data_IF_145541523241
#
_entry.id   IF_145541523241
#
_cell.length_a   1.000
_cell.length_b   1.000
_cell.length_c   1.000
_cell.angle_alpha   90.00
_cell.angle_beta   90.00
_cell.angle_gamma   90.00
#
_symmetry.space_group_name_H-M   'P 1'
#
loop_
_entity.id
_entity.type
_entity.pdbx_description
1 polymer ?
#
# COMPACT_ATOMS: atom_id res chain seq x y z
N UNK A 1 -0.34 -78.41 -0.94
CA UNK A 1 -1.30 -78.74 0.22
C UNK A 1 -1.93 -77.26 0.34
N UNK A 2 -2.76 -77.58 0.27
CA UNK A 2 -4.40 -77.46 0.91
C UNK A 2 -4.98 -76.70 2.22
N UNK A 3 -6.29 -75.64 2.21
CA UNK A 3 -7.55 -76.41 1.66
C UNK A 3 -8.25 -74.71 2.13
N UNK A 4 -8.84 -73.98 1.71
CA UNK A 4 -10.27 -73.62 1.07
C UNK A 4 -10.64 -74.15 2.58
N UNK A 5 -12.20 -72.84 2.01
CA UNK A 5 -13.01 -73.28 3.76
C UNK A 5 -13.72 -71.82 3.59
N UNK A 6 -14.56 -71.48 2.62
CA UNK A 6 -15.99 -70.65 2.16
C UNK A 6 -16.97 -71.12 3.42
N UNK A 7 -17.61 -70.46 3.76
CA UNK A 7 -19.08 -70.49 4.38
C UNK A 7 -20.24 -69.09 4.13
N UNK A 8 -20.89 -69.06 2.99
CA UNK A 8 -22.19 -68.47 3.14
C UNK A 8 -23.36 -68.74 3.73
N UNK A 9 -24.03 -68.11 4.48
CA UNK A 9 -25.29 -68.20 5.06
C UNK A 9 -25.64 -67.24 5.40
N UNK A 10 -26.67 -66.27 4.73
CA UNK A 10 -28.11 -65.71 4.32
C UNK A 10 -29.11 -65.24 5.43
N UNK A 11 -29.48 -64.27 5.33
CA UNK A 11 -31.14 -63.55 5.71
C UNK A 11 -31.81 -63.85 6.78
N UNK A 12 -32.02 -63.00 7.10
CA UNK A 12 -33.60 -62.20 7.65
C UNK A 12 -33.61 -62.81 9.25
N UNK A 13 -33.68 -61.35 10.02
CA UNK A 13 -35.05 -61.11 10.73
C UNK A 13 -35.38 -59.72 10.89
N UNK A 14 -36.46 -59.46 10.71
CA UNK A 14 -36.90 -58.30 11.08
C UNK A 14 -37.18 -58.01 12.46
N UNK A 15 -37.13 -56.92 13.05
CA UNK A 15 -37.28 -56.22 14.16
C UNK A 15 -37.26 -54.82 14.04
N UNK A 16 -38.79 -54.06 14.18
CA UNK A 16 -38.89 -53.11 14.58
C UNK A 16 -38.90 -52.12 15.29
N UNK A 17 -37.67 -51.41 15.61
CA UNK A 17 -37.66 -50.26 16.80
C UNK A 17 -37.88 -49.14 16.23
N UNK A 18 -38.40 -48.40 16.72
CA UNK A 18 -39.19 -46.88 16.77
C UNK A 18 -37.80 -45.95 16.82
N UNK A 19 -37.62 -45.29 15.51
CA UNK A 19 -37.03 -44.25 15.37
C UNK A 19 -37.51 -42.98 16.32
N UNK A 20 -37.15 -42.56 17.51
CA UNK A 20 -37.26 -41.63 18.02
C UNK A 20 -36.48 -40.07 17.31
N UNK A 21 -37.00 -39.52 16.97
CA UNK A 21 -36.40 -38.12 16.11
C UNK A 21 -35.93 -37.05 16.81
N UNK A 22 -34.85 -37.43 17.46
CA UNK A 22 -34.48 -35.84 18.15
C UNK A 22 -33.91 -34.71 17.01
N UNK A 23 -34.94 -33.88 17.72
CA UNK A 23 -34.77 -32.27 16.52
C UNK A 23 -33.79 -31.87 17.37
N UNK A 24 -32.76 -31.97 17.36
CA UNK A 24 -32.05 -31.09 18.00
C UNK A 24 -32.21 -28.73 17.24
N UNK A 25 -32.34 -28.51 18.08
CA UNK A 25 -33.13 -27.16 17.83
C UNK A 25 -31.48 -26.64 16.94
N UNK A 26 -32.23 -26.27 15.59
CA UNK A 26 -30.95 -25.20 14.94
C UNK A 26 -31.10 -23.69 15.84
N UNK A 27 -29.90 -23.64 16.61
CA UNK A 27 -29.65 -22.72 17.45
C UNK A 27 -29.44 -21.59 15.92
N UNK A 28 -30.24 -21.18 15.32
CA UNK A 28 -29.75 -19.86 14.64
C UNK A 28 -29.37 -18.92 15.26
N UNK A 29 -27.91 -19.12 14.79
CA UNK A 29 -26.88 -17.78 15.45
C UNK A 29 -27.65 -16.39 14.51
N UNK A 30 -28.55 -15.68 15.36
CA UNK A 30 -28.88 -14.92 15.02
C UNK A 30 -27.53 -13.79 15.20
N UNK A 31 -27.16 -13.45 13.74
CA UNK A 31 -26.28 -12.80 13.73
C UNK A 31 -26.66 -11.61 14.03
N UNK A 32 -26.08 -11.03 15.25
CA UNK A 32 -26.48 -9.62 15.95
C UNK A 32 -26.10 -8.76 14.78
N UNK A 33 -27.16 -7.63 13.88
CA UNK A 33 -27.18 -7.42 13.52
C UNK A 33 -25.92 -5.77 14.26
N UNK A 34 -24.84 -5.34 14.11
CA UNK A 34 -24.10 -4.19 14.77
C UNK A 34 -25.30 -3.42 13.99
N UNK A 35 -25.69 -2.54 15.66
CA UNK A 35 -26.50 -1.47 15.37
C UNK A 35 -25.77 -0.23 14.41
N UNK A 36 -25.72 0.31 13.52
CA UNK A 36 -25.49 1.30 12.27
C UNK A 36 -24.89 2.29 13.50
N UNK A 37 -23.74 2.50 13.57
CA UNK A 37 -23.12 3.70 14.28
C UNK A 37 -23.67 4.98 14.19
N UNK A 38 -23.99 6.11 14.98
CA UNK A 38 -24.23 7.33 14.64
C UNK A 38 -23.49 7.63 14.40
N UNK A 39 -23.01 8.48 12.87
CA UNK A 39 -22.23 9.65 12.26
C UNK A 39 -22.78 10.73 13.29
N UNK A 40 -21.47 11.66 13.12
CA UNK A 40 -21.11 13.00 14.13
C UNK A 40 -20.21 13.65 13.03
N UNK A 41 -20.58 14.87 12.64
CA UNK A 41 -19.49 15.79 12.64
C UNK A 41 -18.41 16.57 13.79
N UNK A 42 -17.38 16.35 13.79
CA UNK A 42 -16.49 17.30 14.65
C UNK A 42 -14.96 17.76 14.06
N UNK A 43 -14.76 19.03 14.02
CA UNK A 43 -13.71 19.55 13.15
C UNK A 43 -13.49 19.84 11.95
N UNK A 44 -15.06 19.39 11.44
CA UNK A 44 -15.64 19.23 9.95
C UNK A 44 -14.99 18.17 9.49
N UNK A 45 -15.00 16.60 10.19
CA UNK A 45 -15.05 15.82 9.98
C UNK A 45 -16.28 14.71 10.03
N UNK A 46 -16.43 13.93 9.78
CA UNK A 46 -17.36 13.03 9.34
C UNK A 46 -17.21 11.89 10.17
N UNK A 47 -17.74 11.51 11.12
CA UNK A 47 -17.04 10.31 12.08
C UNK A 47 -17.85 9.50 12.70
N UNK A 48 -18.15 8.27 12.30
CA UNK A 48 -18.65 7.19 13.19
C UNK A 48 -17.91 6.87 14.94
N UNK A 49 -17.33 7.21 14.97
CA UNK A 49 -16.18 6.70 16.23
C UNK A 49 -17.02 7.78 17.13
N UNK A 50 -17.16 6.93 18.53
CA UNK A 50 -17.35 7.77 19.45
C UNK A 50 -16.16 8.70 20.09
N UNK A 51 -16.38 9.85 20.19
CA UNK A 51 -15.72 11.01 20.21
C UNK A 51 -15.11 11.19 22.14
N UNK A 52 -16.09 10.89 22.62
CA UNK A 52 -15.50 10.82 24.23
C UNK A 52 -14.90 10.21 24.84
N UNK A 53 -15.68 8.73 24.42
CA UNK A 53 -14.54 7.50 24.54
C UNK A 53 -13.14 7.42 23.76
N UNK A 54 -12.67 7.99 22.34
CA UNK A 54 -11.93 8.85 21.55
C UNK A 54 -10.90 9.03 22.99
N UNK A 55 -11.22 10.32 22.89
CA UNK A 55 -10.71 11.25 24.31
C UNK A 55 -10.23 10.53 25.51
N UNK A 56 -11.17 9.32 25.96
CA UNK A 56 -10.37 8.75 27.14
C UNK A 56 -9.54 7.80 26.99
N UNK A 57 -10.13 7.21 25.66
CA UNK A 57 -8.26 6.18 25.28
C UNK A 57 -7.54 6.97 25.32
N UNK A 58 -7.00 8.36 25.16
CA UNK A 58 -6.20 9.62 24.88
C UNK A 58 -4.96 9.30 24.36
N UNK A 59 -4.94 7.87 23.29
CA UNK A 59 -3.64 7.64 22.75
C UNK A 59 -4.09 6.97 21.55
N UNK A 60 -3.03 6.95 20.10
CA UNK A 60 -3.13 6.25 19.06
C UNK A 60 -2.08 5.96 18.69
N UNK A 61 -1.67 4.61 18.17
CA UNK A 61 -0.48 4.08 17.86
C UNK A 61 -0.64 3.90 16.36
N UNK A 62 0.10 4.55 15.55
CA UNK A 62 0.06 3.90 14.21
C UNK A 62 1.23 3.78 13.54
N UNK A 63 1.44 2.57 13.06
CA UNK A 63 2.57 1.51 12.18
C UNK A 63 2.46 2.13 10.69
N UNK A 64 3.52 2.47 10.49
CA UNK A 64 3.99 2.96 8.79
C UNK A 64 5.49 2.63 8.32
N UNK A 65 5.06 2.43 7.10
CA UNK A 65 6.50 2.41 6.31
C UNK A 65 7.04 3.83 5.80
N UNK A 66 6.36 4.87 6.06
CA UNK A 66 6.86 5.87 5.89
C UNK A 66 7.90 6.53 6.47
N UNK A 67 8.46 7.52 5.90
CA UNK A 67 10.13 8.27 6.94
C UNK A 67 9.72 8.95 7.91
N UNK A 68 10.32 9.15 9.08
CA UNK A 68 10.42 9.67 10.32
C UNK A 68 9.56 10.57 10.22
N UNK A 69 9.96 11.83 9.23
CA UNK A 69 9.69 12.94 9.11
C UNK A 69 8.12 13.01 8.73
N UNK A 70 7.20 11.99 7.91
CA UNK A 70 6.04 11.46 7.35
C UNK A 70 5.17 11.19 8.13
N UNK A 71 5.64 10.18 9.08
CA UNK A 71 4.95 9.98 10.35
C UNK A 71 4.77 10.68 11.43
N UNK A 72 5.77 11.44 11.70
CA UNK A 72 5.50 12.41 12.74
C UNK A 72 4.84 13.45 11.90
N UNK A 73 4.57 13.59 10.53
CA UNK A 73 3.56 15.22 10.24
C UNK A 73 2.19 14.91 10.03
N UNK A 74 2.12 13.43 10.42
CA UNK A 74 0.55 12.48 9.78
C UNK A 74 0.45 12.61 11.80
N UNK A 75 0.81 12.00 12.87
CA UNK A 75 0.47 12.24 14.04
C UNK A 75 0.29 13.90 14.55
N UNK A 76 1.49 14.14 14.35
CA UNK A 76 1.19 15.40 14.85
C UNK A 76 -0.03 16.42 14.16
N UNK A 77 -0.33 16.34 12.59
CA UNK A 77 -2.01 17.18 12.33
C UNK A 77 -2.78 16.32 13.14
N UNK A 78 -3.50 15.30 13.14
CA UNK A 78 -4.21 14.47 13.98
C UNK A 78 -3.98 14.89 15.30
N UNK A 79 -3.04 14.97 16.38
CA UNK A 79 -3.23 15.62 17.96
C UNK A 79 -3.64 16.86 17.75
N UNK A 80 -3.34 17.70 16.85
CA UNK A 80 -3.72 19.43 16.52
C UNK A 80 -5.20 19.37 16.66
N UNK A 81 -5.99 18.75 15.62
CA UNK A 81 -7.54 18.58 15.37
C UNK A 81 -7.98 17.87 16.66
N UNK A 82 -6.87 16.76 17.24
CA UNK A 82 -7.56 16.07 18.65
C UNK A 82 -6.58 16.26 19.86
N UNK A 83 -6.64 17.41 20.46
CA UNK A 83 -5.44 17.26 21.52
C UNK A 83 -5.16 16.68 22.54
N UNK A 84 -6.63 15.68 23.38
CA UNK A 84 -6.56 14.90 24.10
C UNK A 84 -6.27 13.58 23.54
N UNK A 85 -6.13 13.04 22.60
CA UNK A 85 -5.72 11.86 21.81
C UNK A 85 -3.89 12.40 21.47
N UNK A 86 -3.02 11.66 21.99
CA UNK A 86 -1.60 11.32 21.73
C UNK A 86 -1.06 10.74 20.88
N UNK A 87 -1.48 11.25 19.35
CA UNK A 87 -0.85 10.27 18.39
C UNK A 87 0.69 9.92 18.41
N UNK A 88 1.28 8.81 18.14
CA UNK A 88 2.67 8.48 18.21
C UNK A 88 2.48 7.14 16.73
N UNK A 89 3.74 6.97 16.39
CA UNK A 89 4.37 6.08 15.12
C UNK A 89 5.21 5.11 15.44
N UNK A 90 5.33 4.10 14.63
CA UNK A 90 6.45 3.81 15.08
C UNK A 90 6.89 3.25 13.27
N UNK A 91 7.94 3.77 12.84
CA UNK A 91 8.48 3.35 11.29
C UNK A 91 9.22 2.25 11.36
N UNK A 92 8.82 1.33 10.36
CA UNK A 92 10.17 0.52 9.87
C UNK A 92 9.37 0.20 8.41
N UNK A 93 10.17 -0.89 7.61
CA UNK A 93 9.67 -0.99 5.82
C UNK A 93 9.40 -2.03 6.21
N UNK A 94 8.10 -2.25 5.02
CA UNK A 94 7.33 -2.52 4.83
C UNK A 94 6.87 -4.59 5.19
N UNK A 95 8.10 -5.42 4.64
CA UNK A 95 8.32 -6.85 5.37
C UNK A 95 8.74 -6.53 6.57
N UNK A 96 9.44 -5.68 7.59
CA UNK A 96 9.87 -5.81 9.06
C UNK A 96 8.83 -5.17 9.92
N UNK A 97 8.07 -4.06 9.20
CA UNK A 97 6.51 -3.83 9.90
C UNK A 97 5.77 -4.76 9.86
N UNK A 98 5.36 -5.66 8.79
CA UNK A 98 4.50 -7.03 8.73
C UNK A 98 4.91 -8.22 9.83
N UNK A 99 6.11 -8.66 9.71
CA UNK A 99 6.49 -9.38 10.43
C UNK A 99 6.26 -8.71 11.97
N UNK A 100 6.96 -7.93 12.60
CA UNK A 100 6.97 -6.89 13.75
C UNK A 100 5.42 -7.54 14.21
N UNK A 101 4.47 -6.85 13.43
CA UNK A 101 3.04 -6.64 13.92
C UNK A 101 2.04 -8.40 13.80
N UNK A 102 3.15 -9.36 12.68
CA UNK A 102 2.49 -10.87 13.39
C UNK A 102 3.18 -11.45 14.45
N UNK A 103 4.75 -11.38 14.86
CA UNK A 103 4.83 -11.72 15.72
C UNK A 103 4.50 -10.86 17.06
N UNK A 104 3.99 -9.81 17.26
CA UNK A 104 3.00 -9.15 18.50
C UNK A 104 1.59 -9.95 18.19
N UNK A 105 1.23 -10.03 17.23
CA UNK A 105 -0.22 -10.85 17.67
C UNK A 105 -0.55 -12.24 18.20
N UNK A 106 0.85 -12.93 17.55
CA UNK A 106 1.27 -13.89 17.98
C UNK A 106 1.68 -14.39 19.46
N UNK A 107 2.10 -13.36 20.05
CA UNK A 107 2.43 -13.03 21.14
C UNK A 107 1.20 -12.64 22.23
N UNK A 108 0.59 -12.44 21.72
CA UNK A 108 -0.80 -11.48 21.98
C UNK A 108 -0.84 -10.08 22.60
N UNK A 109 0.52 -9.14 21.67
CA UNK A 109 0.62 -7.97 22.33
C UNK A 109 -0.48 -7.41 21.13
N UNK A 110 -1.38 -6.30 21.65
CA UNK A 110 -2.14 -5.75 20.38
C UNK A 110 -2.07 -4.42 20.86
N UNK A 111 -0.66 -3.72 20.72
CA UNK A 111 -0.75 -2.41 21.22
C UNK A 111 -0.63 -1.27 19.76
N UNK A 112 -0.80 -1.82 18.76
CA UNK A 112 -0.84 -0.77 17.44
C UNK A 112 -1.99 -0.91 16.84
N UNK A 113 -2.53 0.26 16.75
CA UNK A 113 -3.95 0.76 16.57
C UNK A 113 -4.56 0.79 15.26
N UNK A 114 -3.72 1.57 14.18
CA UNK A 114 -3.78 1.63 12.44
C UNK A 114 -2.48 0.86 12.03
N UNK A 115 -2.51 0.30 11.08
CA UNK A 115 -1.20 0.37 10.04
C UNK A 115 -1.58 0.21 8.56
N UNK A 116 -0.29 0.85 8.55
CA UNK A 116 -0.41 1.49 6.64
C UNK A 116 0.88 0.50 5.58
N UNK A 117 0.40 -0.47 5.08
CA UNK A 117 1.52 -1.03 4.06
C UNK A 117 1.80 -0.29 2.38
N UNK A 118 2.73 -0.48 2.02
CA UNK A 118 3.17 0.22 0.96
C UNK A 118 3.04 -1.15 -0.16
N UNK A 119 2.82 -2.57 0.38
CA UNK A 119 2.35 -3.30 -0.31
C UNK A 119 1.03 -3.97 -0.52
N UNK A 120 -0.06 -3.67 -1.37
CA UNK A 120 -1.21 -4.31 -1.34
C UNK A 120 -1.47 -5.65 -0.96
N UNK A 121 -0.11 -6.55 -1.45
CA UNK A 121 -0.30 -7.82 -1.10
C UNK A 121 -0.25 -8.23 0.36
N UNK A 122 0.76 -7.35 1.18
CA UNK A 122 0.63 -7.93 2.72
C UNK A 122 -0.71 -7.58 2.86
N UNK A 123 -1.28 -6.21 2.81
CA UNK A 123 -2.50 -5.92 3.06
C UNK A 123 -3.72 -6.97 3.18
N UNK A 124 -3.87 -7.43 2.13
CA UNK A 124 -4.71 -9.35 1.63
C UNK A 124 -4.31 -9.76 2.19
N UNK A 125 -3.07 -10.17 2.70
CA UNK A 125 -2.48 -11.36 3.40
C UNK A 125 -2.91 -11.19 4.99
N UNK A 126 -2.45 -10.17 5.76
CA UNK A 126 -2.75 -9.66 6.63
C UNK A 126 -4.45 -9.62 7.02
N UNK A 127 -5.51 -9.20 5.99
CA UNK A 127 -6.82 -9.40 6.37
C UNK A 127 -6.99 -10.89 6.04
N UNK A 128 -6.40 -11.74 4.79
CA UNK A 128 -6.35 -13.19 5.51
C UNK A 128 -6.63 -13.64 6.80
N UNK A 129 -5.58 -13.11 7.35
CA UNK A 129 -5.41 -13.59 8.94
C UNK A 129 -5.92 -12.78 10.09
N UNK A 130 -6.77 -12.28 9.55
CA UNK A 130 -7.86 -11.56 10.62
C UNK A 130 -7.21 -10.33 11.25
N UNK A 131 -5.90 -10.10 10.69
CA UNK A 131 -5.10 -9.00 10.94
C UNK A 131 -6.11 -7.66 11.30
N UNK A 132 -7.57 -7.51 10.22
CA UNK A 132 -7.96 -5.78 10.64
C UNK A 132 -8.90 -6.53 11.11
N UNK A 133 -10.14 -5.09 11.56
CA UNK A 133 -11.07 -4.68 12.58
C UNK A 133 -12.04 -4.43 10.85
N UNK A 134 -12.94 -4.98 10.68
CA UNK A 134 -14.11 -4.28 9.70
C UNK A 134 -14.90 -3.38 10.21
N UNK A 135 -14.51 -2.10 9.68
CA UNK A 135 -15.38 -0.83 10.01
C UNK A 135 -15.93 0.30 8.80
N UNK A 136 -16.81 0.66 8.85
CA UNK A 136 -17.49 1.43 7.91
C UNK A 136 -17.42 2.62 7.86
N UNK A 137 -16.48 3.04 7.79
CA UNK A 137 -16.43 4.62 7.27
C UNK A 137 -17.22 5.19 7.09
N UNK A 138 -17.62 6.41 7.18
CA UNK A 138 -18.67 7.51 6.41
C UNK A 138 -17.52 8.16 5.40
N UNK A 139 -16.65 8.34 5.57
CA UNK A 139 -15.74 9.03 4.74
C UNK A 139 -15.99 8.30 3.06
N UNK A 140 -16.12 6.74 3.36
CA UNK A 140 -16.06 5.90 2.02
C UNK A 140 -16.66 6.14 1.12
N UNK A 141 -17.72 6.88 1.29
CA UNK A 141 -18.83 7.50 0.26
C UNK A 141 -18.16 7.97 -0.75
N UNK A 142 -16.57 8.91 -0.44
CA UNK A 142 -16.51 10.05 -1.62
C UNK A 142 -15.25 9.25 -1.98
N UNK A 143 -14.94 7.95 -2.05
CA UNK A 143 -13.99 7.23 -2.63
C UNK A 143 -14.72 6.35 -3.21
N UNK A 144 -13.67 5.84 -4.85
CA UNK A 144 -13.87 5.02 -5.94
C UNK A 144 -13.87 3.66 -5.13
N UNK A 145 -14.80 2.59 -5.31
CA UNK A 145 -15.08 1.29 -4.86
C UNK A 145 -13.78 0.55 -4.78
N UNK A 146 -12.61 1.00 -5.57
CA UNK A 146 -11.74 0.22 -6.07
C UNK A 146 -10.18 0.66 -5.02
N UNK A 147 -10.69 1.78 -4.24
CA UNK A 147 -9.62 2.47 -3.16
C UNK A 147 -10.48 2.19 -1.94
N UNK A 148 -11.25 1.21 -1.66
CA UNK A 148 -11.80 0.32 -0.43
C UNK A 148 -11.33 -0.92 -0.12
N UNK A 149 -10.77 -1.31 -1.04
CA UNK A 149 -9.53 -2.73 -0.65
C UNK A 149 -11.30 -3.69 -1.25
N UNK A 150 -10.89 -5.00 -0.94
CA UNK A 150 -11.97 -5.91 -0.85
C UNK A 150 -11.70 -7.31 0.01
N UNK A 151 -12.89 -7.64 0.07
CA UNK A 151 -13.83 -6.67 0.63
C UNK A 151 -13.84 -5.26 1.39
N UNK A 152 -14.65 -4.51 1.15
CA UNK A 152 -14.00 -3.22 2.17
C UNK A 152 -14.06 -3.29 3.21
N UNK A 153 -14.12 -2.18 3.79
CA UNK A 153 -14.68 -1.71 5.28
C UNK A 153 -13.08 -2.70 6.65
N UNK A 154 -12.37 -3.12 5.58
CA UNK A 154 -11.01 -3.36 6.36
C UNK A 154 -9.85 -2.62 6.30
N UNK A 155 -9.23 -1.91 4.84
CA UNK A 155 -8.58 -1.27 4.79
C UNK A 155 -8.81 -0.17 3.61
N UNK A 156 -8.31 0.61 3.61
CA UNK A 156 -8.70 1.60 2.29
C UNK A 156 -7.17 2.40 1.55
N UNK A 157 -6.94 2.77 0.42
CA UNK A 157 -6.15 3.69 0.05
C UNK A 157 -6.24 4.92 0.57
N UNK A 158 -4.61 5.21 1.25
CA UNK A 158 -4.54 6.50 2.02
C UNK A 158 -3.91 7.20 0.92
N UNK A 159 -3.29 6.72 -0.20
CA UNK A 159 -2.68 7.42 -1.04
C UNK A 159 -2.32 6.71 -2.06
N UNK A 160 -1.62 7.48 -3.00
CA UNK A 160 -0.83 6.38 -4.31
C UNK A 160 0.65 7.21 -4.66
N UNK A 161 1.62 5.86 -4.22
CA UNK A 161 3.04 6.17 -4.61
C UNK A 161 2.97 5.78 -6.40
N UNK A 162 3.43 6.47 -7.36
CA UNK A 162 3.77 6.54 -8.54
C UNK A 162 5.36 6.51 -8.79
N UNK A 163 5.43 6.21 -9.87
CA UNK A 163 6.78 6.53 -10.58
C UNK A 163 6.96 6.77 -12.43
N UNK A 164 6.88 7.98 -12.64
CA UNK A 164 7.93 8.27 -14.01
C UNK A 164 8.77 8.43 -14.22
N UNK A 165 9.74 9.23 -15.36
CA UNK A 165 10.43 9.25 -15.37
C UNK A 165 11.20 10.85 -14.83
N UNK A 166 12.51 10.77 -14.23
CA UNK A 166 12.97 12.22 -13.63
C UNK A 166 14.23 12.32 -14.55
N UNK A 167 14.31 13.25 -15.11
CA UNK A 167 15.95 13.86 -15.69
C UNK A 167 16.38 15.27 -14.91
N UNK A 168 17.30 15.11 -15.17
CA UNK A 168 18.03 16.63 -14.46
C UNK A 168 18.55 17.60 -16.13
N UNK A 169 17.10 19.26 -16.13
CA UNK A 169 17.32 19.72 -17.18
C UNK A 169 18.72 20.19 -17.69
N UNK A 170 19.41 20.92 -16.98
CA UNK A 170 20.69 21.41 -17.18
C UNK A 170 22.16 20.08 -17.70
N UNK A 171 21.30 18.95 -17.50
CA UNK A 171 22.14 17.84 -18.36
C UNK A 171 21.69 17.25 -19.54
N UNK A 172 20.20 17.48 -19.75
CA UNK A 172 19.50 16.82 -20.78
C UNK A 172 18.92 18.13 -21.33
N UNK A 173 19.11 18.17 -22.96
CA UNK A 173 18.10 19.24 -23.28
C UNK A 173 16.60 18.86 -23.48
N UNK A 174 16.23 19.71 -23.75
CA UNK A 174 14.80 19.14 -24.09
C UNK A 174 14.36 18.74 -25.33
N UNK A 175 15.24 18.73 -26.26
CA UNK A 175 15.29 18.18 -27.25
C UNK A 175 15.81 16.72 -27.56
N UNK A 176 16.39 16.26 -26.18
CA UNK A 176 16.98 14.56 -25.95
C UNK A 176 16.11 13.96 -24.94
N UNK A 177 15.13 14.65 -24.14
CA UNK A 177 14.26 14.54 -22.79
C UNK A 177 14.12 13.39 -23.77
N UNK A 178 13.53 11.74 -22.53
CA UNK A 178 12.79 10.65 -22.87
C UNK A 178 11.42 11.54 -22.78
N UNK A 179 10.35 10.57 -23.43
CA UNK A 179 8.92 10.74 -23.62
C UNK A 179 8.69 9.34 -23.40
N UNK A 180 9.01 8.26 -23.86
CA UNK A 180 8.49 7.03 -23.11
C UNK A 180 9.29 6.26 -22.23
N UNK A 181 8.96 4.90 -22.09
CA UNK A 181 10.10 4.20 -21.08
C UNK A 181 11.12 3.64 -22.18
N UNK A 182 10.53 3.08 -23.62
CA UNK A 182 11.90 2.91 -24.53
C UNK A 182 13.10 3.93 -24.69
N UNK A 183 12.80 5.02 -24.40
CA UNK A 183 13.46 6.41 -24.70
C UNK A 183 14.60 6.06 -23.99
N UNK A 184 14.73 5.72 -22.85
CA UNK A 184 15.84 5.37 -21.61
C UNK A 184 16.91 4.23 -22.03
N UNK A 185 16.37 3.76 -22.81
CA UNK A 185 17.21 2.17 -23.63
C UNK A 185 18.67 3.14 -24.44
N UNK A 186 18.47 4.62 -24.97
CA UNK A 186 18.93 4.81 -25.71
C UNK A 186 20.42 5.18 -24.97
N UNK A 187 21.76 4.39 -26.00
CA UNK A 187 23.36 4.32 -25.44
C UNK A 187 23.61 5.66 -25.12
N UNK A 188 22.80 6.84 -24.88
CA UNK A 188 23.16 8.22 -24.46
C UNK A 188 23.07 7.91 -22.87
N UNK A 189 22.11 7.03 -22.41
CA UNK A 189 22.26 6.92 -20.54
C UNK A 189 23.23 5.94 -20.54
N UNK A 190 24.07 5.51 -21.17
CA UNK A 190 25.31 4.28 -20.05
C UNK A 190 25.54 5.61 -19.04
N UNK A 191 25.93 4.76 -17.62
CA UNK A 191 26.25 5.14 -16.85
C UNK A 191 25.98 6.68 -16.12
N UNK A 192 25.08 7.06 -16.36
CA UNK A 192 24.14 8.23 -16.22
C UNK A 192 22.80 8.18 -15.86
N UNK A 193 22.22 7.11 -16.26
CA UNK A 193 20.86 6.66 -15.33
C UNK A 193 20.51 5.98 -14.55
N UNK A 194 20.13 6.18 -13.41
CA UNK A 194 19.94 5.50 -11.86
C UNK A 194 18.50 4.93 -11.22
N UNK A 195 18.29 4.01 -10.99
CA UNK A 195 17.08 2.89 -10.31
C UNK A 195 17.81 2.31 -8.81
N UNK A 196 16.94 1.57 -8.43
CA UNK A 196 16.64 1.17 -7.12
C UNK A 196 17.16 0.04 -7.04
N UNK A 197 17.66 -0.52 -5.74
CA UNK A 197 18.20 -1.66 -5.34
C UNK A 197 16.87 -2.34 -5.67
N UNK A 198 17.19 -3.99 -5.31
CA UNK A 198 15.96 -5.08 -5.21
C UNK A 198 15.12 -4.77 -3.87
N UNK A 199 15.81 -4.45 -3.18
CA UNK A 199 14.60 -4.06 -2.13
C UNK A 199 13.50 -3.35 -1.57
N UNK A 200 13.59 -2.78 -3.03
CA UNK A 200 12.69 -1.47 -3.42
C UNK A 200 10.93 -2.20 -4.09
N UNK A 201 10.13 -1.47 -3.46
CA UNK A 201 8.64 -2.39 -3.73
C UNK A 201 8.40 -1.40 -5.33
N UNK A 202 8.87 -0.58 -4.91
CA UNK A 202 8.39 0.37 -5.97
C UNK A 202 9.26 0.27 -7.38
N UNK A 203 10.66 -0.18 -6.78
CA UNK A 203 11.36 -0.73 -8.05
C UNK A 203 10.73 -2.32 -8.60
N UNK A 204 10.17 -2.90 -8.00
CA UNK A 204 9.08 -4.27 -8.33
C UNK A 204 8.23 -3.78 -8.93
N UNK A 205 7.47 -3.32 -8.34
CA UNK A 205 5.76 -2.88 -9.48
C UNK A 205 6.18 -2.41 -10.83
N UNK A 206 7.09 -1.18 -10.71
CA UNK A 206 7.82 -0.68 -11.93
C UNK A 206 8.33 -1.92 -12.74
N UNK A 207 9.30 -2.78 -12.06
CA UNK A 207 9.96 -3.88 -13.46
C UNK A 207 8.74 -4.91 -13.72
N UNK A 208 7.72 -5.28 -12.88
CA UNK A 208 6.74 -6.14 -13.10
C UNK A 208 6.08 -5.49 -14.27
N UNK A 209 5.23 -3.88 -14.06
CA UNK A 209 4.28 -3.69 -15.20
C UNK A 209 5.30 -3.62 -16.64
N UNK A 210 6.54 -2.90 -16.55
CA UNK A 210 6.99 -2.88 -18.00
C UNK A 210 7.40 -4.13 -18.56
N UNK A 211 7.83 -5.53 -17.56
CA UNK A 211 8.10 -6.58 -18.25
C UNK A 211 6.86 -6.78 -18.72
N UNK A 212 5.86 -6.84 -18.06
CA UNK A 212 4.77 -7.14 -18.82
C UNK A 212 4.23 -6.16 -20.25
N UNK A 213 4.70 -4.70 -20.43
CA UNK A 213 4.50 -4.30 -21.68
C UNK A 213 5.39 -4.73 -22.76
N UNK A 214 6.81 -4.55 -22.49
CA UNK A 214 7.84 -4.75 -23.71
C UNK A 214 8.74 -6.25 -23.26
N UNK A 215 8.39 -7.16 -22.34
CA UNK A 215 8.39 -8.26 -22.56
C UNK A 215 10.09 -8.05 -21.31
N UNK A 216 10.55 -9.59 -21.62
CA UNK A 216 12.06 -9.59 -20.75
C UNK A 216 13.40 -8.91 -21.12
N UNK A 217 13.07 -8.38 -22.32
CA UNK A 217 14.36 -7.63 -23.18
C UNK A 217 14.44 -6.56 -22.75
N UNK A 218 13.12 -5.81 -22.31
CA UNK A 218 13.61 -4.24 -22.00
C UNK A 218 14.64 -4.58 -20.65
N UNK A 219 14.55 -5.31 -19.81
CA UNK A 219 14.98 -4.86 -18.77
C UNK A 219 16.86 -5.43 -19.09
N UNK A 220 16.94 -6.65 -19.88
CA UNK A 220 17.76 -6.80 -20.68
C UNK A 220 19.26 -5.76 -21.01
N UNK A 221 18.46 -4.85 -21.86
CA UNK A 221 18.73 -3.88 -22.64
C UNK A 221 18.98 -2.58 -21.59
N UNK A 222 18.48 -2.49 -20.62
CA UNK A 222 18.21 -1.49 -19.25
C UNK A 222 19.30 -1.57 -18.42
N UNK A 223 19.71 -3.22 -18.34
CA UNK A 223 21.08 -3.68 -17.81
C UNK A 223 22.48 -3.22 -18.32
N UNK A 224 22.65 -2.87 -19.83
CA UNK A 224 23.39 -2.94 -20.57
C UNK A 224 23.79 -1.49 -20.82
N UNK A 225 22.88 -0.85 -20.32
CA UNK A 225 23.34 1.16 -19.82
C UNK A 225 24.60 0.81 -18.58
N UNK A 226 24.08 -0.07 -17.82
CA UNK A 226 24.84 -0.20 -16.64
C UNK A 226 24.43 1.21 -15.38
N UNK A 227 23.39 0.82 -15.15
CA UNK A 227 22.55 1.84 -14.22
C UNK A 227 22.94 1.72 -12.71
N UNK A 228 23.51 2.79 -12.27
CA UNK A 228 23.70 2.99 -11.30
C UNK A 228 22.54 2.93 -9.93
N UNK A 229 22.67 1.78 -9.03
CA UNK A 229 21.41 1.33 -7.98
C UNK A 229 21.83 2.00 -6.56
N UNK A 230 20.57 2.95 -6.17
CA UNK A 230 20.52 3.22 -4.91
C UNK A 230 19.70 2.40 -4.05
N UNK A 231 19.99 2.53 -2.69
CA UNK A 231 19.10 1.72 -1.36
C UNK A 231 17.98 2.77 -1.44
N UNK A 232 18.15 4.46 -1.43
CA UNK A 232 17.74 5.32 -0.55
C UNK A 232 17.08 5.97 -1.86
N UNK A 233 15.74 6.74 -1.45
CA UNK A 233 14.94 7.38 -2.74
C UNK A 233 15.67 8.87 -2.38
N UNK A 234 16.22 9.10 -1.23
CA UNK A 234 17.27 10.06 -0.57
C UNK A 234 18.34 10.86 -1.67
N UNK A 235 18.70 9.68 -1.72
CA UNK A 235 20.35 9.97 -1.97
C UNK A 235 20.31 9.56 -3.50
N UNK A 236 18.93 8.84 -4.09
CA UNK A 236 18.95 8.90 -5.43
C UNK A 236 18.49 10.47 -6.22
N UNK A 237 17.66 11.06 -5.28
CA UNK A 237 17.01 12.01 -6.42
C UNK A 237 18.30 13.52 -5.35
N UNK A 238 19.17 13.41 -4.30
CA UNK A 238 20.27 13.99 -4.73
C UNK A 238 21.23 14.17 -5.36
N UNK A 239 21.80 13.32 -6.06
CA UNK A 239 22.33 12.64 -7.15
C UNK A 239 22.16 13.03 -8.28
N UNK A 240 20.88 13.04 -8.52
CA UNK A 240 19.50 13.36 -9.70
C UNK A 240 19.69 15.18 -9.93
N UNK A 241 19.78 15.38 -8.94
CA UNK A 241 19.44 17.33 -8.60
C UNK A 241 20.76 17.58 -8.21
N UNK A 242 21.83 17.09 -8.55
CA UNK A 242 23.62 17.51 -8.53
C UNK A 242 23.56 17.29 -9.92
N UNK A 243 22.84 16.49 -10.40
CA UNK A 243 23.53 16.34 -11.86
C UNK A 243 24.58 14.77 -12.27
N UNK A 244 25.15 14.23 -11.06
CA UNK A 244 25.87 13.22 -10.84
C UNK A 244 24.91 12.12 -11.57
N UNK A 245 23.29 12.02 -11.66
CA UNK A 245 23.16 10.88 -12.58
C UNK A 245 21.78 12.47 -13.62
N UNK A 246 21.75 11.48 -14.65
CA UNK A 246 21.15 12.73 -15.76
C UNK A 246 19.76 12.39 -16.15
N UNK A 247 19.04 11.40 -15.25
CA UNK A 247 18.18 10.82 -15.17
C UNK A 247 18.21 9.41 -14.33
N UNK A 248 16.65 9.20 -13.81
CA UNK A 248 16.19 8.18 -13.12
C UNK A 248 15.05 7.45 -13.84
N UNK A 249 15.07 6.01 -14.49
CA UNK A 249 13.84 5.20 -14.19
C UNK A 249 12.69 5.08 -13.33
N UNK A 250 13.32 5.58 -12.11
CA UNK A 250 12.28 5.24 -10.92
C UNK A 250 12.24 6.60 -10.23
N UNK A 251 11.48 7.39 -11.14
CA UNK A 251 11.00 8.72 -10.68
C UNK A 251 9.73 9.13 -10.04
N UNK A 252 10.28 8.66 -9.25
CA UNK A 252 8.89 8.25 -7.70
C UNK A 252 8.29 9.90 -7.75
N UNK A 253 7.33 10.10 -7.41
CA UNK A 253 6.78 11.38 -7.56
C UNK A 253 6.61 12.10 -6.07
N UNK A 254 6.90 11.91 -5.07
CA UNK A 254 7.14 12.03 -4.10
C UNK A 254 8.63 12.84 -4.21
N UNK A 255 10.02 12.24 -4.64
CA UNK A 255 10.92 12.28 -4.53
C UNK A 255 11.41 13.47 -5.26
N UNK A 256 10.68 13.66 -6.73
CA UNK A 256 10.90 14.46 -7.51
C UNK A 256 10.23 15.80 -6.95
N UNK A 257 9.47 16.01 -6.26
CA UNK A 257 8.63 17.19 -6.08
C UNK A 257 9.13 17.48 -4.72
N UNK A 258 10.04 16.76 -3.46
CA UNK A 258 10.92 17.27 -2.82
C UNK A 258 11.73 17.90 -3.00
N UNK A 259 12.65 17.78 -4.37
CA UNK A 259 13.72 18.27 -4.66
C UNK A 259 13.50 19.09 -6.07
N UNK A 260 12.38 19.30 -6.44
CA UNK A 260 11.64 20.24 -6.81
C UNK A 260 11.42 21.71 -6.33
N UNK A 261 10.76 21.37 -4.99
CA UNK A 261 10.44 22.40 -3.66
C UNK A 261 11.76 23.27 -3.58
N UNK A 262 13.19 22.61 -3.95
CA UNK A 262 14.77 23.09 -2.87
C UNK A 262 15.01 23.60 -4.84
N UNK A 263 14.39 23.96 -5.63
CA UNK A 263 14.96 24.69 -6.79
C UNK A 263 15.81 23.79 -7.96
N UNK A 264 15.92 22.68 -7.27
CA UNK A 264 16.33 21.41 -8.61
C UNK A 264 16.39 21.65 -9.62
N UNK A 265 16.95 21.44 -10.88
CA UNK A 265 16.69 21.82 -12.21
C UNK A 265 16.56 20.21 -12.80
N UNK A 266 15.20 19.61 -12.43
CA UNK A 266 14.45 18.81 -12.70
C UNK A 266 13.58 18.69 -13.08
N UNK A 267 13.27 17.96 -13.93
CA UNK A 267 11.85 17.82 -14.72
C UNK A 267 11.07 16.28 -14.69
N UNK A 268 9.88 15.97 -14.29
CA UNK A 268 9.04 14.96 -14.33
C UNK A 268 8.57 15.00 -16.09
N UNK A 269 8.19 13.32 -16.31
CA UNK A 269 8.31 13.01 -17.46
C UNK A 269 6.62 12.11 -16.92
N UNK A 270 5.57 11.87 -17.44
CA UNK A 270 4.68 11.07 -17.58
C UNK A 270 4.52 10.07 -19.05
N UNK A 271 5.26 9.08 -18.78
CA UNK A 271 4.88 8.19 -20.22
C UNK A 271 3.63 7.87 -20.62
N UNK A 272 3.17 8.43 -21.99
CA UNK A 272 1.60 7.85 -22.41
C UNK A 272 1.25 6.51 -22.31
N UNK A 273 2.75 5.37 -22.00
CA UNK A 273 2.37 4.02 -21.94
C UNK A 273 1.42 3.49 -20.64
N UNK A 274 1.82 4.80 -19.41
CA UNK A 274 1.07 4.72 -18.34
C UNK A 274 2.44 4.67 -17.20
N UNK A 275 1.73 4.64 -16.10
CA UNK A 275 2.90 4.87 -14.94
C UNK A 275 2.60 3.89 -13.63
N UNK A 276 3.73 3.06 -13.38
CA UNK A 276 4.06 1.75 -12.58
C UNK A 276 3.67 2.60 -11.45
N UNK A 277 2.50 2.45 -10.68
CA UNK A 277 1.60 2.50 -9.41
C UNK A 277 1.48 1.08 -8.27
N UNK A 278 1.40 1.98 -6.94
CA UNK A 278 0.67 1.05 -6.08
C UNK A 278 0.32 2.11 -4.86
N UNK A 279 -1.04 1.56 -4.57
CA UNK A 279 -1.50 2.42 -3.44
C UNK A 279 -1.03 1.99 -2.34
N UNK A 280 -1.33 2.57 -0.82
CA UNK A 280 -1.16 2.64 0.00
C UNK A 280 -1.91 2.02 0.97
N UNK A 281 -1.83 1.20 1.27
CA UNK A 281 -2.93 0.06 1.93
C UNK A 281 -3.30 0.52 3.77
N UNK A 282 -3.93 1.45 4.57
CA UNK A 282 -4.14 1.97 5.68
C UNK A 282 -5.55 0.97 6.24
N UNK A 283 -5.30 0.66 7.41
CA UNK A 283 -6.16 -0.02 8.16
C UNK A 283 -6.45 0.02 9.91
N UNK A 284 -7.30 -0.75 10.29
CA UNK A 284 -8.02 -0.41 11.61
C UNK A 284 -7.30 -2.00 12.30
N UNK A 285 -6.32 -2.11 13.31
CA UNK A 285 -5.62 -3.71 13.32
C UNK A 285 -6.63 -3.87 14.32
N UNK A 286 -7.30 -5.45 14.20
CA UNK A 286 -7.81 -6.22 15.12
C UNK A 286 -6.98 -6.14 16.42
N UNK A 287 -8.34 -5.90 17.61
CA UNK A 287 -7.85 -5.87 18.89
C UNK A 287 -7.00 -4.50 18.87
N UNK A 288 -7.30 -3.26 18.52
CA UNK A 288 -6.79 -1.97 18.70
C UNK A 288 -6.47 -1.85 20.18
N UNK A 289 -5.73 -1.57 21.03
CA UNK A 289 -5.71 -0.90 21.69
C UNK A 289 -6.51 0.20 22.75
N UNK A 290 -6.81 1.08 21.47
CA UNK A 290 -7.42 2.43 21.67
C UNK A 290 -8.43 2.40 20.29
N UNK A 291 -9.38 1.91 20.35
CA UNK A 291 -10.22 1.01 19.03
C UNK A 291 -11.09 2.28 18.79
N UNK A 292 -12.03 3.26 19.59
CA UNK A 292 -12.26 4.29 19.16
C UNK A 292 -11.46 5.25 18.79
N UNK A 293 -10.47 6.03 19.52
CA UNK A 293 -9.20 6.84 18.78
C UNK A 293 -8.61 5.90 17.86
N UNK A 294 -8.40 4.91 17.03
CA UNK A 294 -8.13 4.40 15.96
C UNK A 294 -9.18 4.98 14.59
N UNK A 295 -10.81 4.50 14.80
CA UNK A 295 -11.51 4.89 14.00
C UNK A 295 -12.01 6.40 13.88
N UNK A 296 -11.20 7.56 14.92
CA UNK A 296 -11.49 8.53 14.60
C UNK A 296 -10.25 8.87 13.55
N UNK A 297 -9.13 8.64 13.88
CA UNK A 297 -8.09 8.52 13.01
C UNK A 297 -8.27 8.06 11.90
N UNK A 298 -8.73 6.89 11.51
CA UNK A 298 -8.67 6.62 10.47
C UNK A 298 -10.05 7.25 9.64
N UNK A 299 -11.06 7.75 9.77
CA UNK A 299 -11.90 8.76 9.58
C UNK A 299 -11.38 9.88 9.30
N UNK A 300 -10.41 10.63 10.19
CA UNK A 300 -9.60 12.02 9.58
C UNK A 300 -8.78 11.85 8.82
N UNK A 301 -7.93 10.62 8.39
CA UNK A 301 -7.21 10.57 7.59
C UNK A 301 -7.71 10.17 6.25
N UNK A 302 -8.99 9.77 6.15
CA UNK A 302 -10.06 9.49 4.74
C UNK A 302 -10.53 10.93 4.44
N UNK A 303 -10.50 11.81 5.69
CA UNK A 303 -11.24 13.17 5.42
C UNK A 303 -10.48 14.07 4.08
N UNK A 304 -11.01 15.16 3.69
CA UNK A 304 -10.33 16.02 2.89
C UNK A 304 -9.68 16.56 3.68
N UNK A 305 -9.46 16.79 4.91
CA UNK A 305 -8.29 17.42 5.65
C UNK A 305 -7.20 16.33 5.99
N UNK A 306 -7.13 15.40 5.91
CA UNK A 306 -5.96 14.08 6.12
C UNK A 306 -5.54 13.92 4.56
N UNK A 307 -6.63 13.80 3.36
CA UNK A 307 -6.07 13.85 2.47
C UNK A 307 -5.10 14.96 1.76
N UNK A 308 -5.77 15.93 2.28
CA UNK A 308 -4.53 17.53 1.72
C UNK A 308 -3.57 17.25 2.61
N UNK A 309 -2.79 16.68 3.48
CA UNK A 309 -1.75 16.59 4.53
C UNK A 309 -1.07 15.57 3.23
N UNK A 310 -1.79 14.44 2.98
CA UNK A 310 -1.25 13.44 1.90
C UNK A 310 -0.57 13.90 0.45
N UNK A 311 -1.51 15.00 0.50
CA UNK A 311 -1.29 15.28 -0.91
C UNK A 311 0.12 16.64 -1.19
N UNK A 312 0.31 17.47 0.42
CA UNK A 312 0.45 19.02 -0.25
C UNK A 312 1.79 18.81 1.10
N UNK A 313 1.92 18.02 2.26
CA UNK A 313 2.86 17.65 2.75
C UNK A 313 4.74 17.36 1.81
N UNK A 314 5.59 17.79 2.11
CA UNK A 314 6.71 17.92 1.53
C UNK A 314 7.55 16.32 2.17
N UNK A 315 6.85 15.69 2.96
CA UNK A 315 7.36 14.51 3.46
C UNK A 315 6.91 13.46 2.65
N UNK A 316 5.27 13.65 2.47
CA UNK A 316 4.24 13.15 1.76
C UNK A 316 4.31 12.64 0.58
N UNK A 317 3.53 13.59 -0.43
CA UNK A 317 3.14 14.01 -1.41
C UNK A 317 2.36 13.02 -2.34
N UNK A 318 1.61 12.45 -1.50
CA UNK A 318 0.55 11.14 -2.39
C UNK A 318 -0.49 11.27 -2.66
N UNK A 319 -0.68 11.68 -3.71
CA UNK A 319 -1.94 11.61 -4.25
C UNK A 319 -3.23 10.63 -3.75
N UNK A 320 -4.28 11.61 -3.83
CA UNK A 320 -5.36 10.83 -2.89
C UNK A 320 -6.11 10.18 -4.08
N UNK A 321 -7.10 9.00 -3.44
CA UNK A 321 -8.21 8.80 -4.47
C UNK A 321 -9.42 9.35 -4.27
N UNK A 322 -9.65 10.04 -3.30
CA UNK A 322 -10.96 10.99 -3.15
C UNK A 322 -11.82 11.38 -4.54
N UNK A 323 -12.50 11.68 -4.50
CA UNK A 323 -13.15 12.20 -5.76
C UNK A 323 -13.52 13.57 -5.94
N UNK A 324 -13.35 13.95 -4.35
CA UNK A 324 -13.13 15.78 -3.91
C UNK A 324 -12.00 16.34 -3.76
N UNK A 325 -11.05 15.28 -4.12
CA UNK A 325 -9.21 15.32 -4.00
C UNK A 325 -9.24 16.90 -4.72
N UNK A 326 -8.54 18.10 -3.50
CA UNK A 326 -7.95 18.91 -4.55
C UNK A 326 -6.49 18.81 -5.37
N UNK A 327 -6.23 19.09 -6.60
CA UNK A 327 -5.46 18.91 -7.65
C UNK A 327 -4.14 18.69 -6.50
N UNK A 328 -3.69 17.77 -6.79
CA UNK A 328 -2.03 18.01 -6.58
C UNK A 328 -0.99 19.00 -6.72
N UNK A 329 0.03 19.19 -5.78
CA UNK A 329 0.81 20.37 -6.73
C UNK A 329 1.43 20.91 -7.75
N UNK A 330 1.29 21.96 -8.31
CA UNK A 330 1.83 22.43 -9.93
C UNK A 330 -0.03 22.17 -10.85
N UNK A 331 -1.17 21.98 -9.90
CA UNK A 331 -2.38 21.69 -10.56
C UNK A 331 -2.63 20.37 -11.15
N UNK A 332 -1.88 19.04 -10.92
CA UNK A 332 -2.40 18.23 -11.75
C UNK A 332 -3.12 17.51 -10.55
N UNK A 333 -3.65 16.71 -11.46
CA UNK A 333 -4.73 15.72 -11.47
C UNK A 333 -4.33 14.30 -11.38
N UNK A 334 -4.40 13.78 -10.21
CA UNK A 334 -4.43 11.82 -10.16
C UNK A 334 -4.56 11.42 -12.03
N UNK A 335 -6.00 11.63 -12.09
CA UNK A 335 -7.40 11.30 -13.46
C UNK A 335 -6.59 11.52 -14.61
N UNK A 336 -5.19 12.50 -14.59
CA UNK A 336 -5.14 13.10 -15.89
C UNK A 336 -4.09 11.40 -16.40
N UNK A 337 -3.80 10.89 -15.45
CA UNK A 337 -2.56 10.05 -15.59
C UNK A 337 -2.85 8.47 -15.72
N UNK A 338 -2.61 7.78 -16.94
CA UNK A 338 -2.88 6.23 -16.91
C UNK A 338 -1.70 5.63 -16.12
N UNK A 339 -2.31 4.89 -14.99
CA UNK A 339 -1.61 4.46 -13.85
C UNK A 339 -1.61 2.97 -14.37
N UNK A 340 -0.29 2.14 -14.00
CA UNK A 340 -0.42 0.52 -13.97
C UNK A 340 -0.69 -0.17 -12.62
N UNK A 341 -1.42 -0.93 -12.81
CA UNK A 341 -1.35 -1.42 -11.16
C UNK A 341 -1.79 -3.33 -11.58
N UNK A 342 -0.30 -4.07 -10.71
CA UNK A 342 -0.71 -5.38 -10.60
C UNK A 342 -2.23 -5.65 -10.96
N UNK A 343 -2.79 -6.46 -11.83
CA UNK A 343 -3.85 -7.19 -12.05
C UNK A 343 -4.60 -8.19 -11.25
N UNK A 344 -3.35 -9.00 -11.26
CA UNK A 344 -3.23 -10.44 -10.28
C UNK A 344 -2.39 -9.96 -9.42
N UNK A 345 -2.76 -10.09 -7.89
CA UNK A 345 -2.02 -10.05 -6.67
C UNK A 345 -0.69 -11.66 -6.55
N UNK A 346 -1.89 -12.90 -7.13
CA UNK A 346 -1.04 -14.27 -6.90
C UNK A 346 -0.03 -14.49 -8.26
N UNK A 347 -0.20 -13.71 -9.19
CA UNK A 347 1.41 -13.58 -10.39
C UNK A 347 2.23 -12.39 -10.10
N UNK A 348 2.22 -11.21 -9.41
CA UNK A 348 2.35 -10.21 -8.99
C UNK A 348 3.51 -11.03 -7.99
N UNK A 349 2.53 -11.59 -6.94
CA UNK A 349 4.02 -12.14 -5.75
C UNK A 349 4.89 -13.35 -6.12
N UNK A 350 4.39 -14.01 -7.06
CA UNK A 350 5.37 -15.13 -7.91
C UNK A 350 6.34 -14.56 -8.43
N UNK A 351 6.23 -13.10 -9.14
CA UNK A 351 7.24 -12.91 -9.87
C UNK A 351 8.14 -12.35 -8.80
N UNK A 352 8.43 -11.97 -7.56
CA UNK A 352 8.93 -11.46 -6.78
C UNK A 352 10.68 -12.03 -6.34
N UNK A 353 10.83 -13.66 -6.53
CA UNK A 353 12.04 -14.06 -6.41
C UNK A 353 12.75 -13.95 -7.89
N UNK A 354 11.87 -13.99 -9.19
CA UNK A 354 12.81 -14.17 -10.30
C UNK A 354 13.09 -12.47 -10.33
N UNK A 355 12.22 -11.30 -9.55
CA UNK A 355 12.37 -10.26 -9.85
C UNK A 355 14.14 -9.70 -9.51
N UNK A 356 14.02 -10.18 -8.01
CA UNK A 356 15.29 -10.01 -7.17
C UNK A 356 16.57 -10.79 -7.52
N UNK A 357 16.36 -12.17 -8.29
CA UNK A 357 17.32 -12.53 -9.12
C UNK A 357 18.16 -11.82 -10.10
N UNK A 358 16.94 -11.88 -11.05
CA UNK A 358 17.29 -11.08 -12.67
C UNK A 358 17.73 -9.30 -12.05
N UNK A 359 17.05 -8.73 -11.12
CA UNK A 359 17.53 -7.54 -10.60
C UNK A 359 19.06 -7.09 -10.58
N UNK A 360 19.21 -8.42 -9.19
CA UNK A 360 20.42 -8.11 -8.32
C UNK A 360 21.96 -8.25 -9.71
N UNK A 361 21.34 -9.34 -10.12
CA UNK A 361 22.34 -9.88 -11.32
C UNK A 361 22.62 -8.01 -12.51
N UNK A 362 21.77 -7.96 -12.75
CA UNK A 362 21.62 -6.80 -13.84
C UNK A 362 22.58 -5.31 -12.94
N UNK A 363 22.44 -5.29 -11.95
CA UNK A 363 22.89 -3.97 -11.28
C UNK A 363 24.38 -4.57 -10.28
N UNK A 364 24.60 -5.73 -10.52
CA UNK A 364 25.72 -6.27 -9.97
C UNK A 364 25.85 -7.00 -8.70
N UNK A 365 24.75 -7.07 -8.07
CA UNK A 365 25.08 -7.33 -6.55
C UNK A 365 24.74 -8.83 -6.50
#
# INVERSE_FOLDING_TARGET
>A
MSKSGDHNFSRRTILKGALAAATIPATARVAASAEARKVTTVQGIETSADIAKAEAEGAMLFYTHDSDPAGAAIVEAFSKDFPKIKGSYLRAQNGALYSKLLAERGAGHFAVDVVQFSEVSTAIDFQKKGGYEHYESPQAAAYPADALGTPAGYFFFSGIDFVGIVYNSEKVPAAEAPKTWKDLLKPRWRNVISCKQSTSGMQFVQWFELKKLYGDDYWKDFGKLRPHAFDSRAQLFERLAKGDEQATILGEWAGYQLVKDRGAPVTFVAPAEGLPATPLATGIVSKAAHPEAARLFLDWLMSPKGQTLYQTNKFLYYPSMRKDAPPMPGGIKLADYKLLFPKSMAEYEKAHPEYVKEWNAMIGL
#
